data_IF_671956270432
#
_entry.id   IF_671956270432
#
_cell.length_a   1.000
_cell.length_b   1.000
_cell.length_c   1.000
_cell.angle_alpha   90.00
_cell.angle_beta   90.00
_cell.angle_gamma   90.00
#
_symmetry.space_group_name_H-M   'P 1'
#
loop_
_entity.id
_entity.type
_entity.pdbx_description
1 polymer ?
#
# COMPACT_ATOMS: atom_id res chain seq x y z
N UNK A 1 -33.25 47.91 -41.98
CA UNK A 1 -34.25 46.63 -41.96
C UNK A 1 -33.85 45.66 -40.96
N UNK A 2 -34.69 45.46 -39.86
CA UNK A 2 -35.11 43.67 -39.88
C UNK A 2 -33.81 43.16 -39.32
N UNK A 3 -33.89 43.07 -37.41
CA UNK A 3 -34.10 42.23 -36.86
C UNK A 3 -34.26 40.49 -37.41
N UNK A 4 -33.24 39.66 -35.84
CA UNK A 4 -33.35 39.56 -34.43
C UNK A 4 -32.88 38.55 -33.80
N UNK A 5 -33.52 38.10 -32.74
CA UNK A 5 -33.28 36.48 -32.00
C UNK A 5 -31.72 36.53 -30.95
N UNK A 6 -31.87 37.01 -30.01
CA UNK A 6 -32.47 35.93 -28.67
C UNK A 6 -31.76 34.52 -28.98
N UNK A 7 -30.93 33.99 -28.35
CA UNK A 7 -31.38 32.89 -26.97
C UNK A 7 -29.97 32.46 -26.20
N UNK A 8 -30.16 32.98 -24.98
CA UNK A 8 -29.51 31.80 -23.96
C UNK A 8 -28.00 31.49 -23.50
N UNK A 9 -27.69 30.98 -22.69
CA UNK A 9 -26.79 30.45 -20.95
C UNK A 9 -26.44 29.29 -21.72
N UNK A 10 -24.74 29.14 -21.94
CA UNK A 10 -24.34 28.09 -20.93
C UNK A 10 -23.56 29.04 -20.31
N UNK A 11 -23.58 28.42 -18.70
CA UNK A 11 -23.02 28.65 -17.48
C UNK A 11 -21.84 27.24 -17.97
N UNK A 12 -20.94 27.86 -18.00
CA UNK A 12 -19.33 26.58 -17.85
C UNK A 12 -19.16 26.99 -16.59
N UNK A 13 -19.70 26.17 -15.65
CA UNK A 13 -18.64 26.10 -14.52
C UNK A 13 -17.21 25.38 -14.73
N UNK A 14 -16.32 26.32 -14.64
CA UNK A 14 -14.52 25.98 -14.64
C UNK A 14 -14.79 24.97 -13.36
N UNK A 15 -14.56 23.17 -13.73
CA UNK A 15 -13.98 22.55 -12.35
C UNK A 15 -12.69 23.00 -12.49
N UNK A 16 -12.48 23.78 -11.15
CA UNK A 16 -11.21 23.93 -10.68
C UNK A 16 -10.27 22.77 -10.55
N UNK A 17 -9.25 22.39 -11.23
CA UNK A 17 -8.25 21.61 -10.96
C UNK A 17 -8.04 22.14 -9.78
N UNK A 18 -7.65 21.48 -8.63
CA UNK A 18 -7.03 21.85 -7.56
C UNK A 18 -5.40 21.50 -7.36
N UNK A 19 -4.59 22.31 -7.97
CA UNK A 19 -2.86 22.15 -8.08
C UNK A 19 -2.37 21.16 -6.75
N UNK A 20 -2.14 19.86 -7.01
CA UNK A 20 -1.14 19.63 -5.54
C UNK A 20 0.14 20.64 -5.63
N UNK A 21 0.54 21.38 -4.94
CA UNK A 21 1.52 21.80 -4.94
C UNK A 21 2.51 21.15 -3.88
N UNK A 22 3.48 20.40 -5.48
CA UNK A 22 4.61 19.82 -5.10
C UNK A 22 5.71 20.24 -4.63
N UNK A 23 6.08 20.91 -3.39
CA UNK A 23 7.41 21.46 -3.03
C UNK A 23 8.54 20.54 -3.61
N UNK A 24 9.23 21.42 -4.51
CA UNK A 24 10.29 21.10 -5.34
C UNK A 24 11.04 20.71 -4.35
N UNK A 25 12.11 19.65 -2.93
CA UNK A 25 12.98 19.69 -2.47
C UNK A 25 13.71 18.56 -3.29
N UNK A 26 14.63 19.13 -3.68
CA UNK A 26 15.80 19.08 -4.41
C UNK A 26 16.61 18.37 -3.47
N UNK A 27 16.34 17.09 -3.23
CA UNK A 27 17.26 15.97 -1.98
C UNK A 27 18.26 14.92 -2.23
N UNK A 28 19.57 14.91 -3.27
CA UNK A 28 19.98 13.17 -3.50
C UNK A 28 19.96 12.12 -2.54
N UNK A 29 19.45 11.26 -2.77
CA UNK A 29 19.49 9.93 -1.43
C UNK A 29 20.46 9.79 -0.89
N UNK A 30 20.90 10.86 0.20
CA UNK A 30 22.20 10.97 0.95
C UNK A 30 22.20 9.98 2.16
N UNK A 31 22.65 8.96 2.66
CA UNK A 31 23.22 7.77 2.99
C UNK A 31 23.84 8.64 4.65
N UNK A 32 23.32 8.43 5.50
CA UNK A 32 23.89 9.60 7.11
C UNK A 32 25.69 8.77 6.75
N UNK A 33 26.11 9.80 7.47
CA UNK A 33 27.38 9.46 7.56
C UNK A 33 27.92 9.69 8.95
N UNK A 34 29.12 9.10 9.99
CA UNK A 34 29.16 9.31 11.13
C UNK A 34 30.07 10.61 10.95
N UNK A 35 29.16 11.99 11.70
CA UNK A 35 30.20 12.96 12.50
C UNK A 35 31.07 12.49 13.52
N UNK A 36 31.70 13.58 14.02
CA UNK A 36 31.76 13.03 15.64
C UNK A 36 30.92 12.65 17.00
N UNK A 37 31.06 10.88 16.66
CA UNK A 37 29.98 10.55 18.18
C UNK A 37 30.33 11.42 19.58
N UNK A 38 31.46 11.92 19.62
CA UNK A 38 31.68 12.45 20.82
C UNK A 38 30.42 13.08 21.28
N UNK A 39 30.63 12.90 22.40
CA UNK A 39 29.22 13.22 22.99
C UNK A 39 29.80 14.89 24.05
N UNK A 40 29.20 15.64 23.37
CA UNK A 40 29.22 16.87 24.01
C UNK A 40 29.22 17.08 25.88
N UNK A 41 29.76 17.94 26.08
CA UNK A 41 29.73 17.29 28.08
C UNK A 41 28.36 17.43 28.46
N UNK A 42 27.08 17.41 27.73
CA UNK A 42 26.02 17.88 28.55
C UNK A 42 24.81 16.32 27.87
N UNK A 43 25.19 15.53 27.07
CA UNK A 43 24.48 14.32 26.97
C UNK A 43 24.69 13.35 28.28
N UNK A 44 23.49 12.96 28.64
CA UNK A 44 23.25 11.59 29.53
C UNK A 44 22.76 10.61 28.87
N UNK A 45 22.98 9.33 29.34
CA UNK A 45 23.07 7.93 28.87
C UNK A 45 22.14 7.18 29.50
N UNK A 46 21.33 6.40 29.24
CA UNK A 46 20.19 5.46 29.95
C UNK A 46 20.67 4.33 29.09
N UNK A 47 20.34 2.65 29.32
CA UNK A 47 20.64 1.92 28.90
C UNK A 47 19.85 0.54 29.31
N UNK A 48 18.91 -0.35 28.17
CA UNK A 48 18.36 -1.59 28.79
C UNK A 48 19.19 -2.61 27.81
N UNK A 49 19.74 -3.59 28.13
CA UNK A 49 20.46 -4.83 27.31
C UNK A 49 20.97 -4.20 26.61
N UNK A 50 21.14 -4.03 25.09
CA UNK A 50 22.20 -4.03 24.12
C UNK A 50 21.73 -2.55 23.75
N UNK A 51 20.76 -1.91 24.37
CA UNK A 51 20.52 -0.03 23.78
C UNK A 51 20.94 0.51 24.72
N UNK A 52 21.52 1.87 24.24
CA UNK A 52 21.65 2.62 25.10
C UNK A 52 21.33 4.27 24.08
N UNK A 53 20.36 5.14 25.47
CA UNK A 53 20.15 6.17 24.49
C UNK A 53 20.60 7.45 25.08
N UNK A 54 21.41 8.39 24.00
CA UNK A 54 22.36 9.37 24.60
C UNK A 54 21.13 10.51 24.28
N UNK A 55 20.87 11.66 25.31
CA UNK A 55 20.42 12.23 25.48
C UNK A 55 20.57 13.62 26.53
N UNK A 56 20.15 14.99 25.92
CA UNK A 56 20.04 16.32 26.76
C UNK A 56 18.90 16.23 27.60
N UNK A 57 19.66 16.68 29.26
CA UNK A 57 18.34 16.60 30.34
C UNK A 57 16.61 16.83 29.78
N UNK A 58 16.81 18.01 29.06
CA UNK A 58 15.03 18.31 28.67
C UNK A 58 14.63 17.41 27.61
N UNK A 59 15.25 16.09 27.42
CA UNK A 59 14.28 15.09 26.53
C UNK A 59 14.73 13.66 27.37
N UNK A 60 14.95 14.15 28.87
CA UNK A 60 14.76 13.14 29.65
C UNK A 60 13.62 11.44 29.49
N UNK A 61 12.18 12.27 29.53
CA UNK A 61 11.15 11.56 29.33
C UNK A 61 10.95 11.00 27.42
N UNK A 62 12.06 11.73 26.57
CA UNK A 62 11.45 10.78 25.59
C UNK A 62 12.78 10.14 25.22
N UNK A 63 13.73 10.53 26.06
CA UNK A 63 14.74 9.45 25.70
C UNK A 63 14.05 7.76 26.78
N UNK A 64 13.46 7.95 27.90
CA UNK A 64 13.39 6.85 28.33
C UNK A 64 12.17 6.32 27.49
N UNK A 65 11.19 7.15 26.67
CA UNK A 65 10.31 6.15 25.67
C UNK A 65 11.07 5.58 24.34
N UNK A 66 11.90 6.29 24.04
CA UNK A 66 12.87 5.78 22.86
C UNK A 66 13.81 4.41 23.34
N UNK A 67 14.17 4.14 24.32
CA UNK A 67 15.06 3.49 25.03
C UNK A 67 14.36 1.87 25.48
N UNK A 68 12.86 2.63 25.72
CA UNK A 68 11.33 1.21 25.88
C UNK A 68 11.57 0.47 24.31
N UNK A 69 11.22 1.65 23.64
CA UNK A 69 10.78 0.85 22.33
C UNK A 69 11.93 0.03 21.81
N UNK A 70 13.29 0.57 21.80
CA UNK A 70 14.28 0.38 21.32
C UNK A 70 15.09 -1.33 22.07
N UNK A 71 14.32 -1.22 23.52
CA UNK A 71 14.65 -2.43 24.21
C UNK A 71 13.71 -3.33 23.60
N UNK A 72 11.97 -3.36 23.22
CA UNK A 72 10.78 -4.18 22.94
C UNK A 72 11.52 -4.74 21.05
N UNK A 73 11.97 -3.68 20.34
CA UNK A 73 12.38 -4.19 18.97
C UNK A 73 12.58 -5.59 19.09
N UNK A 74 11.82 -6.14 17.79
CA UNK A 74 11.75 -7.52 17.38
C UNK A 74 12.14 -7.39 15.97
N UNK A 75 13.28 -8.46 15.61
CA UNK A 75 12.79 -8.13 13.90
C UNK A 75 11.59 -9.18 13.30
N UNK A 76 11.35 -8.77 11.79
CA UNK A 76 10.11 -9.66 11.56
C UNK A 76 10.85 -10.13 10.45
N UNK A 77 10.18 -11.34 10.07
CA UNK A 77 9.49 -12.62 10.76
C UNK A 77 9.95 -13.03 12.33
N UNK A 78 8.85 -13.20 12.82
CA UNK A 78 9.29 -13.95 14.40
C UNK A 78 10.45 -15.08 14.25
N UNK A 79 10.48 -15.79 13.12
CA UNK A 79 11.85 -16.50 12.83
C UNK A 79 13.43 -16.24 13.03
N UNK A 80 13.15 -14.72 12.46
CA UNK A 80 14.63 -13.99 12.79
C UNK A 80 14.76 -13.18 14.48
N UNK A 81 14.15 -13.66 15.41
CA UNK A 81 14.04 -13.14 16.46
C UNK A 81 14.99 -13.94 17.43
N UNK A 82 15.21 -14.90 16.59
CA UNK A 82 16.61 -15.93 16.86
C UNK A 82 17.74 -14.91 17.14
N UNK A 83 18.03 -13.75 16.10
CA UNK A 83 19.09 -12.99 15.83
C UNK A 83 18.49 -11.31 16.35
N UNK A 84 19.39 -11.56 17.67
CA UNK A 84 18.79 -10.56 18.63
C UNK A 84 19.77 -9.27 18.00
N UNK A 85 19.69 -8.04 18.60
CA UNK A 85 20.51 -6.98 18.35
C UNK A 85 21.83 -6.86 19.64
N UNK A 86 23.04 -6.75 18.91
CA UNK A 86 24.36 -7.26 20.03
C UNK A 86 24.45 -5.59 20.44
N UNK A 87 24.11 -4.41 20.02
CA UNK A 87 24.72 -3.14 20.11
C UNK A 87 23.82 -1.93 19.57
N UNK A 88 23.61 -1.12 20.48
CA UNK A 88 22.45 -0.12 19.49
C UNK A 88 22.90 1.13 20.65
N UNK A 89 23.56 2.27 19.77
CA UNK A 89 23.51 3.59 20.17
C UNK A 89 22.45 4.47 20.02
N UNK A 90 21.59 5.42 20.70
CA UNK A 90 19.99 5.92 19.88
C UNK A 90 20.82 7.53 20.57
N UNK A 91 21.34 8.59 19.67
CA UNK A 91 21.60 9.99 19.89
C UNK A 91 20.19 10.76 19.48
N UNK A 92 19.85 11.44 20.65
CA UNK A 92 18.19 12.08 20.49
C UNK A 92 19.24 13.68 20.30
N UNK A 93 19.01 13.89 19.10
CA UNK A 93 19.78 15.54 19.10
C UNK A 93 18.47 16.40 19.14
N UNK A 94 19.13 17.47 20.15
CA UNK A 94 18.29 18.89 20.66
C UNK A 94 17.77 19.82 19.81
N UNK A 95 18.83 19.85 18.65
CA UNK A 95 18.45 20.62 17.25
C UNK A 95 18.73 20.31 16.18
N UNK A 96 18.84 21.08 15.21
CA UNK A 96 18.71 20.66 13.55
C UNK A 96 20.80 20.44 13.51
N UNK A 97 20.97 21.64 14.11
CA UNK A 97 22.59 21.91 14.19
C UNK A 97 23.43 20.48 14.43
N UNK A 98 22.83 20.42 15.51
CA UNK A 98 23.40 19.38 16.55
C UNK A 98 22.86 17.66 15.71
N UNK A 99 22.07 17.57 15.31
CA UNK A 99 21.27 16.23 14.09
C UNK A 99 22.71 16.58 12.98
N UNK A 100 22.73 17.35 12.19
CA UNK A 100 23.50 17.74 11.35
C UNK A 100 25.22 17.28 11.72
N UNK A 101 25.62 17.44 12.62
CA UNK A 101 26.85 17.53 13.14
C UNK A 101 27.07 16.24 13.63
N UNK A 102 26.10 15.19 14.09
CA UNK A 102 26.09 13.87 14.51
C UNK A 102 26.36 12.99 13.19
N UNK A 103 25.54 13.20 12.10
CA UNK A 103 25.08 12.62 10.89
C UNK A 103 25.73 12.89 9.53
N UNK A 104 26.93 13.45 9.82
CA UNK A 104 27.95 14.19 9.21
C UNK A 104 27.35 14.93 7.91
N UNK A 105 26.53 16.32 8.37
CA UNK A 105 25.86 16.77 7.55
C UNK A 105 25.24 16.33 6.37
N UNK A 106 24.93 15.07 6.35
CA UNK A 106 23.54 14.43 5.15
C UNK A 106 22.18 14.13 5.94
N UNK A 107 21.41 14.37 5.27
CA UNK A 107 20.16 14.32 5.69
C UNK A 107 19.39 13.34 4.93
N UNK A 108 18.70 12.32 5.96
CA UNK A 108 18.09 11.19 4.58
C UNK A 108 16.91 11.66 4.03
N UNK A 109 16.15 11.48 3.37
CA UNK A 109 14.89 12.00 2.61
C UNK A 109 13.52 11.97 3.75
N UNK A 110 13.46 11.71 4.74
CA UNK A 110 12.83 11.89 5.82
C UNK A 110 12.84 12.80 6.90
N UNK A 111 14.49 13.21 6.87
CA UNK A 111 14.77 14.31 7.31
C UNK A 111 14.70 14.14 8.84
N UNK A 112 14.30 13.32 9.87
CA UNK A 112 13.49 12.93 11.11
C UNK A 112 14.51 11.92 12.07
N UNK A 113 15.26 11.21 11.21
CA UNK A 113 16.05 10.33 12.19
C UNK A 113 17.00 9.64 10.67
N UNK A 114 17.80 8.98 11.25
CA UNK A 114 18.62 7.70 10.64
C UNK A 114 19.79 6.92 10.89
N UNK A 115 19.93 5.85 10.72
CA UNK A 115 21.13 4.68 10.71
C UNK A 115 22.51 5.53 9.59
N UNK A 116 23.29 5.34 10.80
CA UNK A 116 24.67 5.47 10.75
C UNK A 116 25.30 4.49 10.15
N UNK A 117 25.24 4.23 8.37
CA UNK A 117 26.08 2.86 8.01
C UNK A 117 26.59 2.52 8.37
N UNK A 118 27.03 0.86 8.78
CA UNK A 118 28.22 0.14 8.88
C UNK A 118 28.58 0.33 10.66
N UNK A 119 27.20 1.18 11.25
CA UNK A 119 28.05 1.33 12.72
C UNK A 119 26.42 1.08 13.44
N UNK A 120 26.84 0.76 14.73
CA UNK A 120 25.32 0.66 15.69
C UNK A 120 24.66 1.72 16.13
N UNK A 121 24.93 2.95 15.50
CA UNK A 121 24.06 4.12 15.27
C UNK A 121 23.21 4.54 15.34
N UNK A 122 21.83 5.06 15.66
CA UNK A 122 20.86 6.11 14.99
C UNK A 122 20.74 7.40 15.62
N UNK A 123 20.55 8.73 14.94
CA UNK A 123 20.22 9.21 15.29
C UNK A 123 19.05 10.06 15.25
N UNK A 124 18.09 10.70 15.79
CA UNK A 124 16.66 10.65 16.07
C UNK A 124 16.80 12.38 16.46
N UNK A 125 15.72 13.23 15.78
CA UNK A 125 15.22 14.31 16.11
C UNK A 125 14.73 14.62 17.41
N UNK A 126 15.17 15.51 18.64
CA UNK A 126 13.96 15.55 19.54
C UNK A 126 12.92 16.18 19.16
N UNK A 127 11.81 15.44 19.77
CA UNK A 127 10.16 16.20 18.81
C UNK A 127 9.94 17.36 19.55
N UNK A 128 10.34 17.87 20.34
CA UNK A 128 10.73 19.25 20.39
C UNK A 128 11.09 20.09 19.56
N UNK A 129 11.43 19.60 18.66
CA UNK A 129 11.86 20.39 17.15
C UNK A 129 11.16 19.86 16.06
N UNK A 130 10.42 18.86 16.64
CA UNK A 130 9.87 18.15 15.48
C UNK A 130 8.24 19.11 15.10
N UNK A 131 7.82 19.60 14.28
CA UNK A 131 6.70 20.41 14.52
C UNK A 131 5.30 19.60 13.87
N UNK A 132 5.78 18.72 12.93
CA UNK A 132 4.79 17.88 12.87
C UNK A 132 5.01 16.98 12.07
N UNK A 133 5.28 15.54 13.04
CA UNK A 133 5.47 14.13 12.80
C UNK A 133 4.18 13.45 11.61
N UNK A 134 4.40 13.00 10.72
CA UNK A 134 3.56 12.50 9.73
C UNK A 134 3.25 10.85 9.97
N UNK A 135 4.31 10.54 10.55
CA UNK A 135 4.21 8.89 10.86
C UNK A 135 4.52 9.00 12.17
N UNK A 136 4.28 7.51 12.96
CA UNK A 136 4.64 7.51 14.37
C UNK A 136 5.81 7.39 14.62
N UNK A 137 6.80 8.39 15.70
CA UNK A 137 7.83 8.55 15.70
C UNK A 137 8.50 6.87 16.64
N UNK A 138 7.84 6.22 16.87
CA UNK A 138 8.05 4.91 17.19
C UNK A 138 8.58 3.81 15.76
N UNK A 139 7.29 3.55 14.80
CA UNK A 139 7.61 3.61 13.78
C UNK A 139 8.70 3.90 12.88
N UNK A 140 9.03 4.89 12.86
CA UNK A 140 10.68 5.74 12.48
C UNK A 140 11.84 5.09 13.23
N UNK A 141 11.77 4.81 14.13
CA UNK A 141 12.35 4.63 15.26
C UNK A 141 12.91 2.95 14.90
N UNK A 142 11.88 2.63 14.56
CA UNK A 142 11.70 0.82 14.18
C UNK A 142 12.40 0.46 12.45
N UNK A 143 12.14 1.77 11.84
CA UNK A 143 12.84 1.70 10.38
C UNK A 143 14.39 1.46 10.78
N UNK A 144 14.51 2.69 11.62
CA UNK A 144 16.15 2.88 11.65
C UNK A 144 16.98 1.89 12.16
N UNK A 145 16.28 1.41 13.52
CA UNK A 145 16.58 0.07 14.19
C UNK A 145 17.29 -1.29 13.16
N UNK A 146 15.80 -0.70 12.53
CA UNK A 146 15.94 -2.04 11.42
C UNK A 146 17.47 -2.25 10.11
N UNK A 147 18.02 -1.15 9.94
CA UNK A 147 18.70 -1.16 9.06
C UNK A 147 20.21 -1.34 10.24
N UNK A 148 20.44 -0.71 11.42
CA UNK A 148 21.52 -1.38 12.09
C UNK A 148 21.39 -2.99 12.39
N UNK A 149 20.57 -3.70 12.73
CA UNK A 149 19.90 -4.81 12.44
C UNK A 149 20.20 -6.08 11.03
N UNK A 150 19.95 -5.37 10.57
CA UNK A 150 20.27 -5.64 9.14
C UNK A 150 22.20 -6.13 8.57
N UNK A 151 22.40 -4.43 9.13
CA UNK A 151 24.03 -4.59 9.00
C UNK A 151 24.70 -5.96 9.67
N UNK A 152 24.28 -5.63 10.92
CA UNK A 152 25.03 -6.31 12.44
C UNK A 152 24.52 -8.23 11.79
N UNK A 153 23.08 -8.36 11.29
CA UNK A 153 22.92 -9.64 10.74
C UNK A 153 24.05 -10.18 9.72
N UNK A 154 23.80 -9.34 8.52
CA UNK A 154 25.18 -9.28 7.63
C UNK A 154 26.25 -9.63 7.60
N UNK A 155 26.97 -8.90 8.57
CA UNK A 155 28.45 -8.78 9.08
C UNK A 155 29.65 -8.21 7.76
N UNK A 156 29.60 -7.63 7.41
CA UNK A 156 29.45 -6.85 6.32
C UNK A 156 29.58 -7.16 4.87
N UNK A 157 28.66 -8.39 5.04
CA UNK A 157 28.18 -8.94 3.32
C UNK A 157 27.31 -7.99 2.66
N UNK A 158 27.88 -7.01 1.17
CA UNK A 158 27.01 -6.29 1.11
C UNK A 158 25.35 -6.67 0.43
N UNK A 159 24.80 -5.92 1.01
CA UNK A 159 23.22 -5.52 0.86
C UNK A 159 22.59 -4.69 -0.32
N UNK A 160 21.73 -4.53 -1.24
CA UNK A 160 21.63 -4.22 -2.19
C UNK A 160 20.59 -3.08 -1.23
N UNK A 161 20.48 -1.78 -1.79
CA UNK A 161 19.70 -0.31 -1.04
C UNK A 161 18.23 -0.83 -1.01
N UNK A 162 17.79 -1.51 -1.74
CA UNK A 162 15.75 -1.72 -1.91
C UNK A 162 15.66 -3.16 -0.91
N UNK A 163 16.77 -3.88 -0.66
CA UNK A 163 16.51 -4.95 0.71
C UNK A 163 16.38 -4.36 1.67
N UNK A 164 17.39 -3.26 2.25
CA UNK A 164 17.59 -2.79 3.49
C UNK A 164 16.14 -1.57 3.03
N UNK A 165 16.02 -0.95 2.12
CA UNK A 165 14.72 -0.14 2.62
C UNK A 165 13.81 -0.83 2.68
N UNK A 166 13.23 -1.77 2.03
CA UNK A 166 12.09 -2.68 1.75
C UNK A 166 11.99 -3.50 3.25
N UNK A 167 13.01 -3.77 3.74
CA UNK A 167 13.03 -4.84 5.17
C UNK A 167 12.80 -3.39 6.50
N UNK A 168 13.02 -2.62 6.49
CA UNK A 168 12.73 -1.65 7.45
C UNK A 168 11.74 -1.23 6.92
N UNK A 169 11.00 -0.76 5.89
CA UNK A 169 9.39 -0.58 5.93
C UNK A 169 8.52 -1.68 6.17
N UNK A 170 9.12 -3.00 5.95
CA UNK A 170 8.19 -4.04 6.36
C UNK A 170 8.26 -4.67 8.09
N UNK A 171 9.70 -4.03 8.96
CA UNK A 171 9.22 -4.32 9.89
C UNK A 171 8.87 -3.32 10.91
N UNK A 172 9.04 -1.64 10.35
CA UNK A 172 8.61 -0.77 10.85
C UNK A 172 6.91 -0.90 10.88
N UNK A 173 6.10 -1.04 9.90
CA UNK A 173 4.62 -1.42 9.51
C UNK A 173 4.60 -0.05 9.02
N UNK A 174 5.20 0.53 8.65
CA UNK A 174 5.03 2.67 7.66
C UNK A 174 4.03 1.51 6.41
N UNK A 175 3.42 0.74 6.04
CA UNK A 175 3.12 0.45 5.11
C UNK A 175 1.64 0.58 5.10
N UNK A 176 0.55 1.44 4.60
CA UNK A 176 -1.09 1.71 4.72
C UNK A 176 -1.50 1.39 3.86
N UNK A 177 -2.74 1.69 3.85
CA UNK A 177 -3.74 1.61 2.66
C UNK A 177 -3.02 2.79 1.08
N UNK A 178 -2.18 3.93 1.76
CA UNK A 178 -2.67 4.81 0.74
C UNK A 178 -0.86 4.47 -0.42
N UNK A 179 -0.45 3.60 0.48
CA UNK A 179 0.81 2.77 -0.06
C UNK A 179 0.30 2.01 -1.02
N UNK A 180 -0.31 1.05 -0.64
CA UNK A 180 -0.83 0.28 -1.28
C UNK A 180 -1.86 0.75 -2.62
N UNK A 181 -2.55 1.29 -2.51
CA UNK A 181 -3.20 2.29 -4.02
C UNK A 181 -1.97 3.00 -4.46
N UNK A 182 -1.34 3.53 -4.50
CA UNK A 182 -0.27 4.09 -4.92
C UNK A 182 0.47 3.22 -5.78
N UNK A 183 0.85 2.10 -4.80
CA UNK A 183 2.05 0.89 -6.06
C UNK A 183 0.85 0.29 -6.65
N UNK A 184 -0.20 -0.14 -6.07
CA UNK A 184 -1.49 -0.53 -7.39
C UNK A 184 -1.85 0.10 -8.78
N UNK A 185 -1.10 1.46 -8.49
CA UNK A 185 -1.31 2.35 -9.83
C UNK A 185 0.06 2.41 -10.61
N UNK A 186 0.87 2.48 -9.71
CA UNK A 186 2.55 1.75 -10.22
C UNK A 186 2.28 0.49 -10.86
N UNK A 187 1.31 -0.15 -10.81
CA UNK A 187 1.38 -1.74 -11.31
C UNK A 187 0.60 -1.73 -12.27
N UNK A 188 -0.07 -0.93 -12.18
CA UNK A 188 -1.43 -0.57 -13.67
C UNK A 188 -0.47 0.21 -14.71
N UNK A 189 0.09 1.21 -14.37
CA UNK A 189 0.95 1.44 -15.40
C UNK A 189 2.53 1.29 -15.82
N UNK A 190 2.57 -0.13 -15.39
CA UNK A 190 4.12 -0.63 -15.58
C UNK A 190 5.28 -0.24 -15.02
N UNK A 191 5.05 1.04 -13.95
CA UNK A 191 5.92 1.62 -13.40
C UNK A 191 6.81 1.10 -12.36
N UNK A 192 7.40 -0.32 -12.46
CA UNK A 192 7.67 -0.89 -11.74
C UNK A 192 9.30 -1.00 -12.52
N UNK A 193 10.51 -0.81 -11.62
CA UNK A 193 11.61 -1.14 -11.95
C UNK A 193 12.22 -2.77 -11.78
N UNK A 194 13.05 -3.10 -12.56
CA UNK A 194 13.77 -4.26 -12.28
C UNK A 194 14.55 -4.68 -11.48
N UNK A 195 14.78 -5.60 -10.48
CA UNK A 195 16.12 -5.89 -9.24
C UNK A 195 16.91 -5.36 -9.49
N UNK A 196 17.33 -5.98 -11.02
CA UNK A 196 19.02 -5.63 -10.92
C UNK A 196 19.35 -3.72 -10.92
N UNK A 197 18.35 -3.09 -11.40
CA UNK A 197 18.40 -1.72 -12.04
C UNK A 197 18.69 -1.27 -10.08
N UNK A 198 17.42 -1.73 -9.23
CA UNK A 198 17.07 -1.42 -7.84
C UNK A 198 18.71 -1.58 -7.12
N UNK A 199 19.67 -2.88 -7.85
CA UNK A 199 20.74 -2.72 -6.95
C UNK A 199 21.76 -2.19 -7.54
N UNK A 200 21.61 -1.92 -9.05
CA UNK A 200 22.88 -0.90 -9.38
C UNK A 200 22.72 0.46 -9.14
N UNK A 201 21.69 1.27 -8.96
CA UNK A 201 21.09 2.48 -8.97
C UNK A 201 19.43 2.39 -8.10
N UNK A 202 19.89 3.15 -7.02
CA UNK A 202 18.39 3.44 -6.59
C UNK A 202 18.41 5.03 -6.86
N UNK A 203 17.01 5.24 -7.17
CA UNK A 203 16.56 6.58 -7.89
C UNK A 203 16.91 8.03 -7.21
N UNK A 204 17.36 8.78 -7.87
CA UNK A 204 17.73 10.16 -6.49
C UNK A 204 16.34 11.11 -6.67
N UNK A 205 15.20 11.05 -7.55
CA UNK A 205 13.83 11.90 -8.26
C UNK A 205 12.69 11.33 -7.02
N UNK A 206 12.46 12.03 -6.28
CA UNK A 206 11.50 12.09 -4.95
C UNK A 206 10.48 10.64 -5.57
N UNK A 207 9.89 11.06 -6.44
CA UNK A 207 8.55 10.25 -6.89
C UNK A 207 9.36 9.06 -7.59
N UNK A 208 10.13 8.91 -7.98
CA UNK A 208 10.85 7.40 -8.26
C UNK A 208 11.30 6.83 -7.37
N UNK A 209 11.75 7.55 -6.51
CA UNK A 209 12.54 7.02 -5.15
C UNK A 209 11.20 6.13 -3.99
N UNK A 210 10.03 6.79 -4.12
CA UNK A 210 9.21 6.60 -3.46
C UNK A 210 8.55 5.58 -3.89
N UNK A 211 8.44 5.24 -5.07
CA UNK A 211 7.89 3.91 -6.06
C UNK A 211 9.01 2.62 -6.04
N UNK A 212 9.76 3.46 -5.68
CA UNK A 212 10.90 2.48 -5.41
C UNK A 212 11.17 1.69 -4.31
N UNK A 213 10.81 2.38 -3.04
CA UNK A 213 10.59 1.74 -1.96
C UNK A 213 9.35 0.92 -1.81
N UNK A 214 8.36 1.29 -2.29
CA UNK A 214 6.89 1.25 -2.32
C UNK A 214 7.33 -0.33 -2.45
N UNK A 215 8.03 -0.78 -3.95
CA UNK A 215 8.12 -1.69 -4.76
C UNK A 215 9.18 -2.69 -3.81
N UNK A 216 10.11 -1.90 -3.18
CA UNK A 216 11.12 -2.65 -2.36
C UNK A 216 10.42 -3.68 -1.00
N UNK A 217 9.56 -2.98 -0.37
CA UNK A 217 8.68 -3.35 0.47
C UNK A 217 7.79 -4.73 0.09
N UNK A 218 7.18 -4.70 -1.04
CA UNK A 218 6.18 -5.59 -1.86
C UNK A 218 7.06 -6.94 -2.21
N UNK A 219 8.63 -6.97 -2.78
CA UNK A 219 9.50 -7.60 -2.69
C UNK A 219 9.67 -8.47 -1.63
N UNK A 220 9.96 -7.43 -0.41
CA UNK A 220 10.00 -8.47 1.22
C UNK A 220 9.13 -9.12 1.58
N UNK A 221 7.94 -8.50 1.27
CA UNK A 221 6.42 -9.39 1.12
C UNK A 221 6.75 -10.71 0.90
N UNK A 222 6.87 -10.46 -0.39
CA UNK A 222 6.86 -11.53 -1.41
C UNK A 222 7.39 -12.94 -0.68
N UNK A 223 8.66 -12.20 -0.30
CA UNK A 223 9.82 -13.16 -0.44
C UNK A 223 9.54 -13.81 1.34
N UNK A 224 9.08 -13.13 2.22
CA UNK A 224 8.72 -13.80 3.50
C UNK A 224 7.62 -14.54 3.29
N UNK A 225 6.72 -14.09 2.10
CA UNK A 225 5.11 -14.59 2.17
C UNK A 225 5.54 -16.68 1.11
N UNK A 226 6.69 -16.21 0.72
CA UNK A 226 6.48 -17.27 -0.57
C UNK A 226 7.41 -18.58 0.53
N UNK A 227 8.43 -18.23 1.14
CA UNK A 227 9.44 -19.22 1.38
C UNK A 227 9.42 -19.51 2.88
N UNK A 228 9.05 -20.85 3.30
CA UNK A 228 9.17 -20.71 4.77
C UNK A 228 10.55 -20.35 5.50
N UNK A 229 10.65 -20.48 6.60
CA UNK A 229 11.76 -19.94 7.94
C UNK A 229 13.05 -20.49 7.49
N UNK A 230 13.20 -22.05 7.18
CA UNK A 230 14.37 -22.96 6.80
C UNK A 230 15.12 -22.73 5.94
N UNK A 231 14.16 -21.91 4.65
CA UNK A 231 14.44 -21.69 3.63
C UNK A 231 15.04 -20.22 3.41
N UNK A 232 14.35 -19.44 4.35
CA UNK A 232 15.02 -18.16 3.99
C UNK A 232 16.51 -17.81 5.13
N UNK A 233 16.56 -18.60 6.44
CA UNK A 233 17.29 -18.49 6.93
C UNK A 233 18.81 -19.28 6.36
N UNK A 234 18.61 -20.50 5.39
CA UNK A 234 19.31 -20.76 4.70
C UNK A 234 19.98 -19.67 3.59
N UNK A 235 18.97 -18.68 3.01
CA UNK A 235 19.14 -17.73 2.27
C UNK A 235 20.46 -16.80 2.57
N UNK A 236 19.22 -16.47 3.98
CA UNK A 236 20.48 -15.53 4.45
C UNK A 236 21.81 -16.05 5.23
N UNK A 237 22.04 -17.20 5.08
CA UNK A 237 23.50 -17.93 5.73
C UNK A 237 24.05 -17.92 4.68
N UNK A 238 23.82 -18.05 3.47
CA UNK A 238 24.61 -18.09 2.25
C UNK A 238 25.20 -16.55 2.05
N UNK A 239 23.75 -15.86 1.70
CA UNK A 239 24.31 -14.87 1.34
C UNK A 239 24.90 -14.02 2.00
N UNK A 240 25.03 -13.93 3.66
CA UNK A 240 26.03 -13.63 4.44
C UNK A 240 27.44 -14.04 4.01
N UNK A 241 27.48 -15.50 3.91
CA UNK A 241 28.87 -16.31 3.31
C UNK A 241 29.58 -15.84 2.03
N UNK A 242 28.89 -15.35 1.15
CA UNK A 242 28.67 -15.50 -0.63
C UNK A 242 29.46 -14.02 -0.74
N UNK A 243 28.54 -12.68 -0.17
CA UNK A 243 28.52 -11.52 -0.59
C UNK A 243 27.55 -11.02 -1.95
N UNK A 244 26.97 -12.40 -2.11
CA UNK A 244 26.26 -12.20 -3.76
C UNK A 244 24.93 -12.60 -3.40
N UNK A 245 23.63 -12.18 -3.62
CA UNK A 245 22.37 -12.10 -3.70
C UNK A 245 21.82 -13.55 -4.64
N UNK A 246 22.41 -13.05 -5.98
CA UNK A 246 21.90 -14.17 -6.85
C UNK A 246 22.78 -15.12 -6.77
N UNK A 247 23.78 -15.35 -6.38
CA UNK A 247 24.70 -16.51 -5.89
C UNK A 247 23.71 -17.40 -4.83
N UNK A 248 24.16 -17.03 -3.86
CA UNK A 248 22.98 -17.18 -2.79
C UNK A 248 21.47 -17.74 -2.97
N UNK A 249 20.86 -17.26 -3.89
CA UNK A 249 19.08 -17.56 -4.27
C UNK A 249 19.76 -18.86 -5.18
N UNK A 250 20.30 -18.72 -5.92
CA UNK A 250 20.87 -20.21 -6.97
C UNK A 250 21.10 -21.35 -5.58
N UNK A 251 21.98 -20.56 -4.88
CA UNK A 251 22.72 -22.17 -4.06
C UNK A 251 21.36 -22.75 -2.87
N UNK A 252 20.32 -21.54 -2.49
CA UNK A 252 19.80 -21.98 -1.35
C UNK A 252 18.16 -22.53 -1.86
N UNK A 253 18.11 -21.61 -2.63
CA UNK A 253 16.46 -21.42 -3.25
C UNK A 253 16.63 -22.21 -4.51
N UNK A 254 17.67 -22.39 -5.78
CA UNK A 254 17.52 -23.00 -6.73
C UNK A 254 17.03 -22.27 -7.90
N UNK A 255 17.15 -20.74 -7.71
CA UNK A 255 16.86 -19.64 -8.55
C UNK A 255 17.34 -18.72 -8.60
N UNK A 256 16.82 -18.07 -9.80
CA UNK A 256 18.16 -16.63 -9.86
C UNK A 256 17.00 -15.65 -9.49
N UNK A 257 18.17 -14.09 -9.61
CA UNK A 257 17.27 -12.81 -8.96
C UNK A 257 16.31 -12.75 -9.88
N UNK A 258 16.78 -12.77 -11.13
CA UNK A 258 15.37 -13.02 -12.46
C UNK A 258 14.47 -13.60 -12.52
N UNK A 259 14.73 -15.04 -12.03
CA UNK A 259 13.43 -15.87 -11.81
C UNK A 259 12.89 -15.22 -10.57
N UNK A 260 13.36 -15.07 -9.75
CA UNK A 260 12.58 -14.27 -8.31
C UNK A 260 12.03 -13.17 -9.10
N UNK A 261 12.35 -12.48 -9.36
CA UNK A 261 12.10 -11.11 -9.91
C UNK A 261 10.96 -11.27 -10.83
N UNK A 262 10.68 -12.17 -11.68
CA UNK A 262 8.91 -12.87 -12.40
C UNK A 262 8.17 -13.68 -11.19
N UNK A 263 8.48 -14.33 -10.53
CA UNK A 263 7.34 -14.58 -9.66
C UNK A 263 7.06 -13.70 -8.45
N UNK A 264 7.63 -13.07 -8.42
CA UNK A 264 7.33 -11.53 -7.60
C UNK A 264 6.43 -10.74 -8.69
N UNK A 265 6.91 -10.43 -9.65
CA UNK A 265 5.75 -9.91 -10.73
C UNK A 265 4.53 -10.22 -10.77
N UNK A 266 4.12 -11.81 -10.84
CA UNK A 266 3.39 -12.73 -11.13
C UNK A 266 2.45 -11.95 -9.49
N UNK A 267 3.00 -12.19 -8.67
CA UNK A 267 2.12 -12.35 -7.37
C UNK A 267 1.53 -11.11 -7.10
N UNK A 268 2.57 -9.92 -7.09
CA UNK A 268 2.33 -8.79 -7.26
C UNK A 268 1.21 -7.95 -8.19
N UNK A 269 0.80 -8.85 -9.57
CA UNK A 269 0.27 -8.72 -10.62
C UNK A 269 -1.81 -9.42 -10.38
N UNK A 270 -1.47 -10.09 -9.36
CA UNK A 270 -2.60 -10.48 -8.21
C UNK A 270 -3.07 -9.84 -7.35
N UNK A 271 -2.23 -9.21 -6.33
CA UNK A 271 -2.42 -8.52 -5.47
C UNK A 271 -2.34 -7.51 -5.42
N UNK A 272 -2.17 -6.48 -6.20
CA UNK A 272 -1.85 -5.00 -6.67
C UNK A 272 -2.48 -4.82 -7.91
N UNK A 273 -2.48 -6.18 -8.67
CA UNK A 273 -3.38 -5.58 -10.22
C UNK A 273 -4.92 -5.75 -10.41
N UNK A 274 -5.46 -5.27 -8.79
CA UNK A 274 -7.05 -5.31 -9.60
C UNK A 274 -7.42 -4.16 -9.72
N UNK A 275 -7.02 -3.01 -10.04
CA UNK A 275 -7.62 -2.32 -11.21
C UNK A 275 -7.06 -2.01 -12.42
N UNK A 276 -6.47 -3.02 -13.03
CA UNK A 276 -6.22 -3.37 -14.44
C UNK A 276 -7.89 -4.42 -14.01
N UNK A 277 -8.46 -5.60 -13.77
CA UNK A 277 -9.33 -5.50 -13.47
C UNK A 277 -10.91 -4.76 -13.76
N UNK A 278 -10.53 -3.57 -13.12
CA UNK A 278 -12.19 -2.55 -12.95
C UNK A 278 -11.57 -1.69 -14.30
N UNK A 279 -10.62 -1.52 -14.53
CA UNK A 279 -10.39 -1.03 -16.35
C UNK A 279 -10.23 -1.44 -17.26
N UNK A 280 -10.69 -2.40 -17.21
CA UNK A 280 -10.62 -4.01 -18.53
C UNK A 280 -12.32 -3.02 -19.63
N UNK A 281 -12.40 -2.53 -20.38
CA UNK A 281 -13.32 -2.57 -21.31
C UNK A 281 -14.36 -3.55 -21.40
N UNK A 282 -13.97 -4.90 -21.14
CA UNK A 282 -14.87 -6.09 -20.97
C UNK A 282 -15.28 -6.44 -20.42
N UNK A 283 -14.67 -6.05 -18.97
CA UNK A 283 -15.55 -6.51 -17.77
C UNK A 283 -16.53 -5.26 -17.39
N UNK A 284 -16.35 -3.77 -17.80
CA UNK A 284 -17.38 -2.69 -18.17
C UNK A 284 -18.56 -3.26 -18.85
N UNK A 285 -18.05 -3.94 -20.20
CA UNK A 285 -18.93 -4.09 -21.23
C UNK A 285 -19.80 -5.64 -20.57
N UNK A 286 -19.24 -6.54 -19.76
CA UNK A 286 -20.31 -7.32 -19.47
C UNK A 286 -20.79 -7.01 -18.17
N UNK A 287 -20.98 -5.82 -17.09
CA UNK A 287 -21.82 -5.48 -16.22
C UNK A 287 -22.37 -4.79 -16.90
N UNK A 288 -22.33 -3.88 -17.33
CA UNK A 288 -23.26 -2.90 -18.17
C UNK A 288 -24.43 -3.90 -18.79
N UNK A 289 -23.90 -4.82 -19.37
CA UNK A 289 -24.90 -6.00 -20.57
C UNK A 289 -25.46 -6.76 -19.11
N UNK A 290 -25.14 -7.30 -18.14
CA UNK A 290 -26.12 -7.47 -17.26
C UNK A 290 -26.55 -6.58 -16.75
N UNK A 291 -26.73 -5.81 -15.93
CA UNK A 291 -27.49 -4.71 -15.92
C UNK A 291 -28.53 -4.36 -16.97
N UNK A 292 -28.31 -4.35 -17.97
CA UNK A 292 -29.55 -4.29 -19.12
C UNK A 292 -30.25 -5.41 -18.92
N UNK A 293 -29.58 -6.83 -19.08
CA UNK A 293 -30.70 -8.25 -19.03
C UNK A 293 -31.75 -7.83 -17.67
N UNK A 294 -30.91 -7.25 -16.17
CA UNK A 294 -31.27 -7.36 -14.72
C UNK A 294 -32.91 -6.54 -15.54
N UNK A 295 -32.33 -5.56 -15.92
CA UNK A 295 -33.86 -4.33 -16.40
C UNK A 295 -34.87 -4.91 -17.07
N UNK A 296 -34.10 -5.37 -18.48
CA UNK A 296 -34.76 -5.76 -18.97
C UNK A 296 -35.85 -7.06 -18.41
N UNK A 297 -35.47 -8.48 -17.79
CA UNK A 297 -36.30 -9.27 -17.17
C UNK A 297 -36.83 -8.29 -16.14
N UNK A 298 -37.03 -7.43 -15.33
CA UNK A 298 -37.90 -6.81 -14.34
C UNK A 298 -38.86 -6.13 -14.88
N UNK A 299 -38.35 -5.21 -15.96
CA UNK A 299 -39.43 -4.64 -16.41
C UNK A 299 -40.61 -5.35 -17.81
N UNK A 300 -39.56 -6.14 -18.14
CA UNK A 300 -40.61 -7.64 -18.83
C UNK A 300 -41.46 -8.58 -17.89
N UNK A 301 -41.42 -8.42 -16.15
CA UNK A 301 -41.65 -8.89 -15.24
C UNK A 301 -42.98 -7.63 -14.82
N UNK A 302 -43.06 -7.03 -14.61
CA UNK A 302 -43.52 -5.32 -14.45
C UNK A 302 -44.84 -5.41 -15.76
N UNK A 303 -44.08 -5.27 -16.62
CA UNK A 303 -45.52 -4.95 -18.35
C UNK A 303 -46.15 -6.60 -17.70
N UNK A 304 -45.63 -7.81 -17.62
CA UNK A 304 -46.91 -8.91 -17.73
C UNK A 304 -47.73 -8.51 -16.82
N UNK A 305 -47.47 -8.02 -15.79
CA UNK A 305 -48.42 -7.92 -14.57
C UNK A 305 -49.48 -7.07 -15.13
N UNK A 306 -48.69 -5.55 -15.39
CA UNK A 306 -49.67 -4.71 -15.73
C UNK A 306 -50.63 -5.36 -16.78
N UNK A 307 -50.32 -6.22 -18.38
CA UNK A 307 -50.74 -6.66 -18.76
C UNK A 307 -52.52 -7.83 -18.25
N UNK A 308 -52.01 -8.55 -17.14
CA UNK A 308 -52.96 -9.05 -16.73
C UNK A 308 -53.95 -8.48 -16.01
N UNK A 309 -53.49 -7.06 -15.15
CA UNK A 309 -54.51 -6.54 -14.61
C UNK A 309 -55.74 -5.56 -15.75
N UNK A 310 -54.78 -5.39 -16.53
CA UNK A 310 -55.79 -5.08 -17.72
C UNK A 310 -56.99 -5.97 -18.46
N UNK A 311 -56.60 -7.44 -18.67
CA UNK A 311 -57.14 -8.43 -19.47
C UNK A 311 -58.09 -8.68 -18.13
N UNK A 312 -57.94 -8.59 -16.95
CA UNK A 312 -58.74 -9.18 -15.69
C UNK A 312 -59.70 -8.00 -15.45
N UNK A 313 -59.25 -6.40 -16.29
CA UNK A 313 -60.68 -5.45 -15.84
C UNK A 313 -61.73 -5.74 -17.21
N UNK A 314 -60.91 -5.88 -17.85
CA UNK A 314 -61.85 -5.97 -19.87
C UNK A 314 -62.86 -7.08 -19.59
N UNK A 315 -62.48 -8.59 -18.81
CA UNK A 315 -63.20 -9.37 -18.84
C UNK A 315 -64.03 -9.42 -17.73
N UNK A 316 -64.37 -8.41 -16.80
CA UNK A 316 -64.87 -7.58 -15.73
C UNK A 316 -66.03 -6.92 -16.00
N UNK A 317 -65.55 -6.30 -17.05
CA UNK A 317 -66.28 -4.95 -17.65
C UNK A 317 -67.35 -6.18 -18.80
N UNK A 318 -66.57 -6.90 -19.65
CA UNK A 318 -67.76 -7.57 -20.60
C UNK A 318 -68.68 -8.26 -19.88
N UNK A 319 -67.83 -8.65 -18.63
CA UNK A 319 -69.36 -9.71 -17.80
C UNK A 319 -70.68 -8.94 -17.48
N UNK A 320 -69.88 -7.93 -17.46
CA UNK A 320 -70.98 -6.65 -16.59
C UNK A 320 -72.15 -6.12 -18.03
N UNK A 321 -71.44 -5.91 -18.67
CA UNK A 321 -72.27 -5.53 -20.43
C UNK A 321 -73.54 -6.68 -20.93
N UNK A 322 -73.31 -7.80 -20.28
CA UNK A 322 -74.22 -8.93 -20.90
C UNK A 322 -75.63 -9.05 -19.69
N UNK A 323 -76.36 -8.79 -20.25
CA UNK A 323 -77.66 -8.98 -19.70
C UNK A 323 -78.09 -10.22 -20.13
N UNK A 324 -77.90 -10.95 -18.47
CA UNK A 324 -78.93 -12.35 -18.96
C UNK A 324 -79.95 -11.98 -18.63
N UNK A 325 -80.74 -12.60 -19.48
CA UNK A 325 -82.18 -12.59 -19.64
C UNK A 325 -82.63 -13.81 -20.47
N UNK A 326 -83.26 -15.14 -20.89
CA UNK A 326 -83.37 -15.93 -21.41
C UNK A 326 -85.02 -15.62 -21.96
N UNK A 327 -85.18 -14.90 -22.67
CA UNK A 327 -86.57 -14.64 -23.36
C UNK A 327 -87.26 -16.64 -23.20
N UNK A 328 -88.67 -16.60 -23.09
CA UNK A 328 -89.33 -18.02 -22.55
C UNK A 328 -90.86 -17.43 -23.17
N UNK A 329 -90.39 -18.09 -24.83
CA UNK A 329 -91.51 -18.34 -25.46
C UNK A 329 -92.28 -19.49 -24.71
N UNK A 330 -93.74 -19.42 -25.02
CA UNK A 330 -95.36 -20.11 -24.65
C UNK A 330 -94.85 -21.35 -25.25
N UNK A 331 -95.36 -22.28 -24.62
CA UNK A 331 -95.69 -23.68 -25.31
C UNK A 331 -96.38 -24.47 -26.21
N UNK A 332 -96.28 -24.47 -27.20
CA UNK A 332 -97.19 -25.31 -28.25
C UNK A 332 -97.29 -26.98 -28.34
N UNK A 333 -98.35 -27.42 -28.23
CA UNK A 333 -98.69 -28.79 -28.09
C UNK A 333 -98.15 -29.25 -30.04
N UNK A 334 -98.27 -30.77 -29.65
CA UNK A 334 -98.42 -31.73 -30.77
C UNK A 334 -97.43 -32.81 -31.12
N UNK A 335 -97.65 -34.07 -30.37
CA UNK A 335 -98.24 -35.20 -30.91
C UNK A 335 -97.34 -35.70 -31.91
N UNK A 336 -97.29 -37.53 -31.66
CA UNK A 336 -97.30 -38.64 -32.46
C UNK A 336 -95.45 -39.06 -33.31
N UNK A 337 -95.86 -39.70 -32.56
CA UNK A 337 -95.26 -40.77 -34.11
C UNK A 337 -93.89 -41.54 -33.35
N UNK A 338 -93.92 -42.61 -33.33
CA UNK A 338 -93.65 -44.41 -33.82
C UNK A 338 -92.34 -44.78 -34.39
N UNK A 339 -92.03 -45.93 -33.02
CA UNK A 339 -90.94 -46.74 -33.61
C UNK A 339 -89.46 -46.16 -33.06
#
# INVERSE_FOLDING_TARGET
MFSGGLSMFFTGKSFGLTFVLAVLIFSAAQHCTAGPLAIADDYQAMSIGPATVYYQPPDSRVARRYLDWAAAYRPRPAWLASSRLQSLSVYIAPSLQEFYRLSGGRLPEWGVACAIPGTDVVIVRSPRIVELWREDPREILYHEITHVFLDQLMAGAEVPRWFHEGYAQYVSRMWGVDSFLEFSVAMLMGRVFSLDNLERSFPDDENQAQRAYLQSYTVIEFMFTRWNELQMQLLMERWRNTGDLDTALRSSLGLTLGQMEGQWREWAGVRYGWLKLLTSATLVWIAISLLFIAIFFTLRRRFRRKLEQMQFRERRQAESITPATPYRGPAGSDADGNL
#
